data_IF_812731578166
#
_entry.id   IF_812731578166
#
_cell.length_a   1.000
_cell.length_b   1.000
_cell.length_c   1.000
_cell.angle_alpha   90.00
_cell.angle_beta   90.00
_cell.angle_gamma   90.00
#
_symmetry.space_group_name_H-M   'P 1'
#
loop_
_entity.id
_entity.type
_entity.pdbx_description
1 polymer ?
#
# COMPACT_ATOMS: atom_id res chain seq x y z
N UNK A 1 -2.29 16.95 -1.34
CA UNK A 1 -2.55 15.19 -1.29
C UNK A 1 -4.01 15.11 -0.22
N UNK A 2 -4.81 13.99 -0.62
CA UNK A 2 -5.86 13.84 0.05
C UNK A 2 -5.91 12.12 1.09
N UNK A 3 -6.83 11.94 1.41
CA UNK A 3 -6.88 10.38 2.41
C UNK A 3 -8.38 10.65 1.88
N UNK A 4 -8.95 9.54 2.51
CA UNK A 4 -9.86 8.50 2.07
C UNK A 4 -10.23 7.26 3.08
N UNK A 5 -11.12 6.40 3.15
CA UNK A 5 -11.59 5.52 3.72
C UNK A 5 -10.22 4.42 3.14
N UNK A 6 -8.90 4.05 3.89
CA UNK A 6 -8.04 3.19 3.14
C UNK A 6 -7.54 3.36 1.76
N UNK A 7 -7.46 4.50 1.37
CA UNK A 7 -6.38 5.00 0.57
C UNK A 7 -5.47 6.82 0.81
N UNK A 8 -4.85 6.48 0.11
CA UNK A 8 -3.85 7.74 0.25
C UNK A 8 -4.17 8.22 -1.40
N UNK A 9 -4.44 10.06 -1.79
CA UNK A 9 -4.13 9.77 -3.25
C UNK A 9 -3.31 11.26 -3.11
N UNK A 10 -2.49 11.01 -4.73
CA UNK A 10 -1.70 12.20 -5.07
C UNK A 10 -2.26 12.31 -6.65
N UNK A 11 -2.80 13.85 -6.82
CA UNK A 11 -3.37 14.27 -8.11
C UNK A 11 -4.67 13.01 -8.10
N UNK A 12 -4.32 12.84 -9.34
CA UNK A 12 -5.15 11.80 -10.07
C UNK A 12 -4.61 10.13 -9.76
N UNK A 13 -3.43 10.24 -9.33
CA UNK A 13 -3.41 8.68 -8.69
C UNK A 13 -4.10 8.48 -7.07
N UNK A 14 -4.75 7.21 -7.03
CA UNK A 14 -4.75 6.55 -5.65
C UNK A 14 -3.79 5.32 -5.14
N UNK A 15 -3.43 4.95 -4.52
CA UNK A 15 -2.78 3.92 -3.78
C UNK A 15 -3.62 3.79 -2.55
N UNK A 16 -3.85 1.95 -2.32
CA UNK A 16 -4.55 1.66 -1.10
C UNK A 16 -5.26 0.17 -1.25
N UNK A 17 -5.96 0.03 0.06
CA UNK A 17 -6.61 -1.36 0.40
C UNK A 17 -8.07 -1.20 -0.78
N UNK A 18 -7.65 -1.87 -1.17
CA UNK A 18 -9.23 -2.46 -2.42
C UNK A 18 -10.29 -3.26 -1.44
N UNK A 19 -9.84 -3.81 -0.85
CA UNK A 19 -10.37 -5.13 0.36
C UNK A 19 -9.19 -5.51 1.08
N UNK A 20 -9.62 -6.59 1.83
CA UNK A 20 -8.31 -7.33 2.62
C UNK A 20 -7.53 -8.06 1.93
N UNK A 21 -7.77 -8.01 0.66
CA UNK A 21 -7.12 -9.42 -0.29
C UNK A 21 -6.38 -8.61 -1.29
N UNK A 22 -6.48 -7.35 -1.55
CA UNK A 22 -6.36 -6.19 -2.74
C UNK A 22 -5.56 -4.98 -2.41
N UNK A 23 -4.57 -4.83 -2.22
CA UNK A 23 -3.89 -3.58 -2.53
C UNK A 23 -3.70 -3.18 -4.06
N UNK A 24 -3.89 -1.41 -4.55
CA UNK A 24 -4.18 -1.47 -5.78
C UNK A 24 -3.30 0.19 -6.04
N UNK A 25 -3.21 0.34 -6.91
CA UNK A 25 -2.19 1.76 -7.31
C UNK A 25 -3.25 1.86 -8.65
N UNK A 26 -3.95 3.06 -8.79
CA UNK A 26 -5.19 3.22 -10.29
C UNK A 26 -5.09 4.77 -10.00
N UNK A 27 -5.71 4.94 -11.58
CA UNK A 27 -5.68 6.62 -12.17
C UNK A 27 -7.34 6.96 -12.47
N UNK A 28 -7.43 8.32 -11.79
CA UNK A 28 -8.97 8.85 -12.16
C UNK A 28 -9.17 8.42 -13.43
N UNK A 29 -8.80 8.05 -14.52
CA UNK A 29 -9.40 7.38 -16.09
C UNK A 29 -10.30 5.97 -15.74
N UNK A 30 -10.18 5.28 -14.27
CA UNK A 30 -10.72 4.15 -14.16
C UNK A 30 -9.56 3.18 -14.58
N UNK A 31 -8.09 3.33 -14.70
CA UNK A 31 -7.00 2.33 -15.17
C UNK A 31 -6.50 1.91 -13.41
N UNK A 32 -6.21 0.75 -13.06
CA UNK A 32 -5.47 -0.04 -12.69
C UNK A 32 -4.36 -0.24 -13.07
N UNK A 33 -2.94 0.19 -12.25
CA UNK A 33 -1.68 -0.15 -12.46
C UNK A 33 -1.05 -1.17 -12.23
N UNK A 34 -1.43 -1.05 -10.81
CA UNK A 34 -0.39 -2.95 -10.39
C UNK A 34 -1.74 -3.41 -9.29
N UNK A 35 -2.09 -4.46 -8.90
CA UNK A 35 -2.56 -4.87 -7.69
C UNK A 35 -1.60 -5.81 -7.04
N UNK A 36 -1.84 -5.91 -5.97
CA UNK A 36 -0.97 -6.78 -4.71
C UNK A 36 -1.73 -7.18 -4.00
N UNK A 37 -1.27 -8.96 -3.95
CA UNK A 37 -2.58 -9.16 -3.13
C UNK A 37 -2.06 -10.09 -1.99
N UNK A 38 -3.17 -10.60 -1.11
CA UNK A 38 -2.38 -10.92 0.55
C UNK A 38 -1.77 -12.07 -0.08
N UNK A 39 -1.89 -12.51 -0.79
CA UNK A 39 -1.26 -13.98 -1.17
C UNK A 39 0.29 -13.98 -1.32
N UNK A 40 1.13 -12.56 -1.78
CA UNK A 40 2.39 -12.32 -2.20
C UNK A 40 2.22 -12.12 -3.70
N UNK A 41 1.19 -12.55 -4.36
CA UNK A 41 1.25 -12.36 -5.99
C UNK A 41 1.19 -10.91 -6.26
N UNK A 42 1.46 -10.83 -7.70
CA UNK A 42 1.62 -9.48 -8.22
C UNK A 42 0.76 -9.57 -9.89
N UNK A 43 -0.34 -8.90 -10.00
CA UNK A 43 -1.32 -8.59 -11.50
C UNK A 43 -0.52 -7.10 -11.84
N UNK A 44 -0.61 -7.06 -12.79
CA UNK A 44 0.37 -5.76 -13.54
C UNK A 44 -1.03 -5.71 -14.32
N UNK A 45 -1.04 -4.00 -14.58
CA UNK A 45 -1.62 -3.53 -15.42
C UNK A 45 -1.40 -3.81 -17.07
N UNK A 46 -2.31 -3.04 -18.07
CA UNK A 46 -3.03 -2.22 -17.49
C UNK A 46 -4.57 -3.24 -17.47
N UNK A 47 -5.70 -2.52 -16.34
CA UNK A 47 -6.70 -3.16 -16.02
C UNK A 47 -7.71 -2.39 -15.64
N UNK A 48 -9.10 -2.39 -15.81
CA UNK A 48 -10.30 -1.71 -14.74
C UNK A 48 -10.95 -2.73 -13.90
N UNK A 49 -10.34 -3.02 -13.44
CA UNK A 49 -10.91 -3.77 -11.98
C UNK A 49 -9.80 -3.53 -11.14
N UNK A 50 -10.22 -3.95 -10.14
CA UNK A 50 -9.50 -3.90 -8.39
C UNK A 50 -9.51 -2.12 -8.22
N UNK A 51 -9.74 -1.11 -8.65
CA UNK A 51 -8.98 0.21 -8.59
C UNK A 51 -9.62 0.81 -7.32
N UNK A 52 -9.48 2.53 -7.21
CA UNK A 52 -9.67 2.95 -5.84
C UNK A 52 -10.72 4.40 -6.06
N UNK A 53 -11.01 4.50 -7.25
CA UNK A 53 -12.18 5.35 -7.97
C UNK A 53 -13.56 4.97 -7.78
N UNK A 54 -14.06 4.27 -6.74
CA UNK A 54 -15.36 4.13 -6.65
C UNK A 54 -15.77 5.58 -6.12
N UNK A 55 -17.69 5.13 -6.55
CA UNK A 55 -18.34 6.30 -5.75
C UNK A 55 -18.13 6.23 -4.75
N UNK A 56 -18.57 5.04 -4.06
CA UNK A 56 -18.72 5.08 -2.54
C UNK A 56 -17.43 5.19 -1.34
N UNK A 57 -16.50 5.51 -2.37
CA UNK A 57 -15.16 6.01 -1.59
C UNK A 57 -14.33 7.24 -1.52
N UNK A 58 -15.14 8.51 -1.55
CA UNK A 58 -15.03 9.86 -1.25
C UNK A 58 -13.67 10.39 -0.44
N UNK A 59 -13.39 11.31 -0.56
CA UNK A 59 -12.52 12.32 0.19
C UNK A 59 -12.72 12.28 1.04
N UNK A 60 -11.60 12.17 2.82
CA UNK A 60 -12.35 12.08 3.77
C UNK A 60 -11.75 13.39 4.37
N UNK A 61 -12.05 14.46 5.52
CA UNK A 61 -11.31 15.29 6.02
C UNK A 61 -10.45 14.18 6.98
N UNK A 62 -10.44 12.71 7.03
CA UNK A 62 -9.28 12.29 7.96
C UNK A 62 -8.82 10.98 7.02
N UNK A 63 -7.54 10.44 7.70
CA UNK A 63 -6.89 9.31 7.20
C UNK A 63 -7.82 7.47 7.73
N UNK A 64 -8.94 7.64 7.45
CA UNK A 64 -9.72 6.54 7.86
C UNK A 64 -8.87 5.21 7.68
N UNK A 65 -8.77 4.62 8.88
CA UNK A 65 -7.63 3.19 8.25
C UNK A 65 -6.31 2.95 7.43
N UNK A 66 -5.57 4.41 8.02
CA UNK A 66 -4.30 4.61 7.47
C UNK A 66 -3.86 4.86 8.82
N UNK A 67 -2.13 3.87 8.78
CA UNK A 67 -1.89 4.31 10.29
C UNK A 67 -0.23 4.41 10.18
N UNK A 68 1.03 5.05 10.62
CA UNK A 68 1.94 4.87 10.99
C UNK A 68 2.95 4.40 11.60
N UNK A 69 4.45 3.71 11.02
CA UNK A 69 5.06 3.39 12.90
C UNK A 69 6.72 3.65 12.04
N UNK A 70 7.53 3.32 12.33
CA UNK A 70 8.92 3.03 11.90
C UNK A 70 9.72 3.01 10.58
N UNK A 71 8.91 3.91 10.17
CA UNK A 71 9.56 4.28 8.37
C UNK A 71 8.29 3.41 7.96
N UNK A 72 7.21 3.30 7.97
CA UNK A 72 6.28 2.28 7.09
C UNK A 72 4.79 3.40 7.25
N UNK A 73 4.00 3.26 6.11
CA UNK A 73 2.38 3.37 6.52
C UNK A 73 1.67 2.47 6.47
N UNK A 74 1.08 1.81 7.29
CA UNK A 74 0.10 0.84 6.91
C UNK A 74 -1.27 1.56 6.74
N UNK A 75 -1.90 0.76 5.67
CA UNK A 75 -3.28 1.11 4.89
C UNK A 75 -3.98 -0.01 5.09
N UNK A 76 -4.86 -0.31 5.50
CA UNK A 76 -5.79 -1.30 5.91
C UNK A 76 -4.92 -2.51 6.53
N UNK A 77 -4.49 -3.24 5.82
CA UNK A 77 -4.15 -4.83 6.22
C UNK A 77 -2.53 -4.98 5.34
N UNK A 78 -2.09 -3.82 4.37
CA UNK A 78 -1.27 -3.52 4.07
C UNK A 78 0.01 -2.53 4.72
N UNK A 79 1.21 -2.97 4.48
CA UNK A 79 2.31 -2.13 4.80
C UNK A 79 2.96 -1.34 3.61
N UNK A 80 3.54 -0.30 3.04
CA UNK A 80 4.38 0.16 2.22
C UNK A 80 5.34 1.06 3.71
N UNK A 81 6.53 0.60 3.50
CA UNK A 81 8.00 1.25 3.86
C UNK A 81 8.93 0.60 3.66
N UNK A 82 10.15 1.21 4.42
CA UNK A 82 11.81 0.76 4.21
C UNK A 82 11.60 0.08 5.46
N UNK A 83 12.59 -1.05 5.39
CA UNK A 83 12.62 -2.65 5.72
C UNK A 83 13.94 -1.76 6.37
N UNK A 84 15.41 -2.01 5.63
CA UNK A 84 16.44 -2.06 6.43
C UNK A 84 17.27 -0.83 5.58
N UNK A 85 17.37 -0.01 5.20
CA UNK A 85 17.55 1.51 4.32
C UNK A 85 18.63 0.80 2.86
N UNK A 86 17.55 -0.61 2.65
CA UNK A 86 18.16 -1.37 1.19
C UNK A 86 17.05 -1.86 0.35
N UNK A 87 15.90 -2.36 1.56
CA UNK A 87 15.24 -2.94 0.83
C UNK A 87 13.65 -1.99 1.35
N UNK A 88 12.74 -1.56 0.38
CA UNK A 88 11.53 -0.84 0.16
C UNK A 88 10.39 -2.15 -0.20
N UNK A 89 9.28 -2.12 0.65
CA UNK A 89 8.83 -3.01 0.45
C UNK A 89 6.74 -3.24 0.32
N UNK A 90 6.25 -3.75 -0.49
CA UNK A 90 4.66 -3.70 -0.09
C UNK A 90 4.44 -4.85 0.53
N UNK A 91 4.03 -5.21 1.64
CA UNK A 91 3.01 -6.47 2.22
C UNK A 91 2.02 -6.39 3.16
N UNK A 92 1.56 -7.17 3.49
CA UNK A 92 0.35 -7.55 4.13
C UNK A 92 0.60 -8.36 5.25
N UNK A 93 0.12 -7.74 6.23
CA UNK A 93 -0.22 -8.53 7.67
C UNK A 93 -0.35 -9.83 7.89
N UNK A 94 -0.90 -10.54 6.85
CA UNK A 94 -0.86 -12.39 6.96
C UNK A 94 0.02 -13.02 6.48
N UNK A 95 1.52 -11.86 6.46
CA UNK A 95 2.73 -12.43 6.33
C UNK A 95 3.59 -12.65 4.95
N UNK A 96 2.64 -12.10 3.99
CA UNK A 96 3.17 -12.00 2.56
C UNK A 96 3.85 -10.78 2.37
N UNK A 97 5.09 -10.36 1.67
CA UNK A 97 5.72 -9.60 0.95
C UNK A 97 5.83 -9.85 -0.80
N UNK A 98 4.97 -8.76 -1.19
CA UNK A 98 4.59 -8.97 -2.45
C UNK A 98 5.57 -8.48 -3.58
N UNK A 99 5.96 -7.49 -3.39
CA UNK A 99 7.34 -6.45 -3.94
C UNK A 99 8.16 -6.30 -3.01
N UNK A 100 9.68 -6.30 -3.64
CA UNK A 100 10.99 -6.16 -2.83
C UNK A 100 11.29 -4.42 -4.11
N UNK A 101 11.40 -3.31 -3.74
CA UNK A 101 12.18 -2.16 -4.61
C UNK A 101 13.71 -2.94 -3.62
N UNK A 102 15.01 -2.50 -4.32
CA UNK A 102 16.54 -2.21 -3.64
C UNK A 102 17.32 -1.36 -4.04
N UNK A 103 17.79 -0.85 -3.24
CA UNK A 103 18.66 0.33 -3.46
C UNK A 103 19.64 -0.04 -4.61
N UNK A 104 19.75 -0.95 -4.92
CA UNK A 104 20.49 -1.06 -6.62
C UNK A 104 19.55 -1.06 -7.97
N UNK A 105 18.09 -0.98 -7.20
CA UNK A 105 17.64 -0.73 -8.46
C UNK A 105 16.72 -1.90 -9.06
N UNK A 106 16.93 -3.18 -8.81
CA UNK A 106 16.31 -4.23 -8.92
C UNK A 106 14.82 -4.31 -8.05
N UNK A 107 13.93 -5.21 -8.76
CA UNK A 107 12.83 -5.82 -8.31
C UNK A 107 12.61 -6.87 -8.06
N UNK A 108 12.23 -7.56 -6.74
CA UNK A 108 12.27 -8.40 -6.19
C UNK A 108 10.52 -9.12 -6.25
N UNK A 109 9.87 -9.70 -7.30
CA UNK A 109 8.46 -9.93 -6.33
C UNK A 109 8.54 -11.00 -6.02
N UNK A 110 7.43 -11.10 -5.21
CA UNK A 110 6.49 -12.07 -4.35
C UNK A 110 6.21 -13.19 -4.80
N UNK A 111 5.50 -14.34 -4.39
CA UNK A 111 5.00 -14.26 -2.99
C UNK A 111 6.47 -14.67 -2.40
N UNK A 112 6.77 -13.41 -1.32
CA UNK A 112 7.53 -13.37 0.14
C UNK A 112 6.91 -13.78 1.48
N UNK A 113 8.00 -13.78 1.97
CA UNK A 113 7.86 -13.98 3.65
C UNK A 113 8.93 -13.54 4.32
N UNK A 114 9.73 -12.63 3.74
CA UNK A 114 10.99 -12.18 4.31
C UNK A 114 11.10 -10.21 3.49
N UNK A 115 11.69 -9.35 4.13
CA UNK A 115 11.91 -7.90 4.00
C UNK A 115 10.82 -7.67 4.01
N UNK A 116 9.85 -7.07 5.08
CA UNK A 116 8.54 -6.87 5.68
C UNK A 116 9.00 -5.75 6.69
N UNK A 117 7.94 -4.85 6.96
CA UNK A 117 7.91 -4.07 8.17
C UNK A 117 6.91 -4.52 8.90
N UNK A 118 6.28 -5.68 8.50
CA UNK A 118 4.50 -6.08 9.18
C UNK A 118 5.46 -7.23 10.85
N UNK A 119 4.99 -6.99 11.98
CA UNK A 119 4.96 -7.03 13.29
C UNK A 119 6.11 -5.76 13.90
N UNK A 120 6.61 -4.57 13.36
CA UNK A 120 6.68 -3.50 13.51
C UNK A 120 5.76 -2.75 14.34
N UNK A 121 5.99 -2.15 15.99
CA UNK A 121 5.04 -1.76 16.53
C UNK A 121 4.68 -0.53 15.33
N UNK A 122 2.90 0.18 15.54
CA UNK A 122 2.73 1.63 15.27
C UNK A 122 3.25 2.19 16.33
N UNK A 123 3.27 3.44 15.89
CA UNK A 123 3.59 4.67 16.30
C UNK A 123 1.84 5.37 16.85
N UNK A 124 2.27 6.07 18.03
CA UNK A 124 1.02 7.02 18.57
C UNK A 124 1.27 8.41 17.42
N UNK A 125 0.60 8.96 16.72
CA UNK A 125 0.13 10.00 16.35
C UNK A 125 0.46 11.33 17.53
N UNK A 126 2.28 11.51 17.30
CA UNK A 126 2.60 13.05 17.89
C UNK A 126 2.96 13.73 16.93
N UNK A 127 1.81 15.22 17.03
CA UNK A 127 2.27 16.31 16.81
C UNK A 127 3.52 16.60 16.59
N UNK A 128 4.22 17.16 15.51
CA UNK A 128 5.38 17.51 15.54
C UNK A 128 5.05 19.57 15.76
N UNK A 129 5.89 19.75 16.79
CA UNK A 129 6.00 20.96 17.06
C UNK A 129 6.70 21.93 16.05
#
# INVERSE_FOLDING_TARGET
MHFGDRFIQFGHFRMGEVDANHFSISHSSGQTVQIFRSDGTLHPGPRSSWGLWHSSRPVLDAPLGITFGDRFVQIGNFRVGDVDGQHFSVAHVGGKTMQIFRSDGTLHPGPRSDYTTVGRPMLECKVAE
#
